data_IF_982888496172
#
_entry.id   IF_982888496172
#
_cell.length_a   1.000
_cell.length_b   1.000
_cell.length_c   1.000
_cell.angle_alpha   90.00
_cell.angle_beta   90.00
_cell.angle_gamma   90.00
#
_symmetry.space_group_name_H-M   'P 1'
#
loop_
_entity.id
_entity.type
_entity.pdbx_description
1 polymer ?
#
# COMPACT_ATOMS: atom_id res chain seq x y z
N UNK A 1 -43.80 6.61 27.64
CA UNK A 1 -42.57 6.93 26.77
C UNK A 1 -42.71 6.88 25.48
N UNK A 2 -42.28 7.86 24.93
CA UNK A 2 -42.60 7.62 23.32
C UNK A 2 -41.87 9.20 22.39
N UNK A 3 -41.04 9.07 22.56
CA UNK A 3 -40.77 9.90 21.39
C UNK A 3 -39.12 10.93 21.64
N UNK A 4 -38.72 10.95 22.76
CA UNK A 4 -37.15 11.35 22.99
C UNK A 4 -36.00 10.31 23.03
N UNK A 5 -36.77 9.69 23.39
CA UNK A 5 -35.82 8.02 23.18
C UNK A 5 -35.44 7.67 22.10
N UNK A 6 -36.40 7.92 20.85
CA UNK A 6 -36.33 7.58 19.95
C UNK A 6 -35.25 8.40 19.05
N UNK A 7 -35.48 9.96 19.26
CA UNK A 7 -34.14 10.83 18.85
C UNK A 7 -32.91 10.03 19.34
N UNK A 8 -32.89 10.20 20.49
CA UNK A 8 -31.66 9.61 21.14
C UNK A 8 -31.04 8.91 20.59
N UNK A 9 -31.53 8.18 20.19
CA UNK A 9 -30.98 6.74 19.82
C UNK A 9 -30.84 6.69 18.46
N UNK A 10 -31.64 7.61 17.18
CA UNK A 10 -31.15 7.98 16.19
C UNK A 10 -29.92 8.60 16.50
N UNK A 11 -29.61 9.64 16.98
CA UNK A 11 -28.51 10.43 16.88
C UNK A 11 -27.21 9.98 17.53
N UNK A 12 -27.00 8.92 18.45
CA UNK A 12 -26.33 7.94 18.78
C UNK A 12 -25.91 7.20 17.63
N UNK A 13 -26.64 6.74 16.82
CA UNK A 13 -26.28 5.46 15.62
C UNK A 13 -25.39 6.44 14.47
N UNK A 14 -26.08 7.44 14.25
CA UNK A 14 -24.93 8.58 13.52
C UNK A 14 -23.39 8.79 14.17
N UNK A 15 -23.77 9.42 15.46
CA UNK A 15 -22.19 9.31 15.58
C UNK A 15 -21.11 7.89 16.03
N UNK A 16 -21.83 6.54 16.20
CA UNK A 16 -21.43 5.82 16.21
C UNK A 16 -20.78 5.07 14.56
N UNK A 17 -21.34 5.63 13.59
CA UNK A 17 -20.88 5.17 12.58
C UNK A 17 -19.65 6.40 11.46
N UNK A 18 -19.47 7.51 12.26
CA UNK A 18 -18.10 8.43 12.20
C UNK A 18 -16.76 8.04 12.49
N UNK A 19 -16.82 6.97 13.88
CA UNK A 19 -15.90 6.45 14.42
C UNK A 19 -15.16 5.70 13.61
N UNK A 20 -15.86 4.89 12.94
CA UNK A 20 -15.45 3.70 11.90
C UNK A 20 -15.06 3.84 10.86
N UNK A 21 -15.15 4.75 10.67
CA UNK A 21 -14.37 5.21 9.03
C UNK A 21 -13.10 5.53 9.32
N UNK A 22 -12.41 5.97 10.80
CA UNK A 22 -11.34 6.28 10.69
C UNK A 22 -10.48 4.77 11.39
N UNK A 23 -10.88 3.48 11.43
CA UNK A 23 -10.17 2.79 12.23
C UNK A 23 -9.54 1.88 11.25
N UNK A 24 -9.92 1.81 10.22
CA UNK A 24 -8.84 1.22 8.86
C UNK A 24 -7.94 1.93 8.07
N UNK A 25 -7.13 2.94 8.16
CA UNK A 25 -6.29 3.52 7.37
C UNK A 25 -5.67 3.41 8.57
N UNK A 26 -4.80 2.13 8.87
CA UNK A 26 -3.77 1.86 9.28
C UNK A 26 -2.42 2.42 8.27
N UNK A 27 -1.22 3.43 9.12
CA UNK A 27 -0.44 3.97 8.12
C UNK A 27 0.41 2.89 7.31
N UNK A 28 0.63 2.43 6.09
CA UNK A 28 1.27 1.65 5.37
C UNK A 28 2.51 2.24 6.06
N UNK A 29 3.48 1.29 6.74
CA UNK A 29 4.63 2.17 7.85
C UNK A 29 5.74 2.26 6.22
N UNK A 30 6.02 3.82 5.72
CA UNK A 30 6.23 4.14 4.43
C UNK A 30 8.11 3.95 4.62
N UNK A 31 8.39 3.47 5.86
CA UNK A 31 10.00 3.38 6.50
C UNK A 31 10.28 1.95 6.41
N UNK A 32 9.65 0.62 6.05
CA UNK A 32 9.66 -0.63 5.85
C UNK A 32 9.97 -0.38 4.91
N UNK A 33 11.68 -1.88 4.50
CA UNK A 33 12.29 -2.14 3.63
C UNK A 33 11.39 -2.49 2.71
N UNK A 34 11.52 -2.03 1.86
CA UNK A 34 10.69 -2.54 0.38
C UNK A 34 11.52 -2.95 -1.40
N UNK A 35 11.63 -3.59 -1.62
CA UNK A 35 12.29 -4.16 -2.81
C UNK A 35 11.06 -4.62 -4.11
N UNK A 36 11.89 -4.11 -5.64
CA UNK A 36 11.54 -4.74 -6.54
C UNK A 36 12.10 -5.12 -7.40
N UNK A 37 11.57 -6.10 -8.64
CA UNK A 37 12.51 -6.55 -9.33
C UNK A 37 12.01 -6.50 -10.67
N UNK A 38 12.52 -6.19 -11.66
CA UNK A 38 12.09 -5.99 -13.17
C UNK A 38 12.23 -7.35 -13.92
N UNK A 39 11.40 -7.08 -15.22
CA UNK A 39 11.53 -8.69 -16.19
C UNK A 39 13.12 -8.67 -16.51
N UNK A 40 13.86 -7.80 -16.30
CA UNK A 40 15.52 -8.22 -16.33
C UNK A 40 16.08 -8.78 -15.45
N UNK A 41 15.73 -8.51 -13.90
CA UNK A 41 16.19 -9.15 -13.21
C UNK A 41 16.89 -7.94 -11.91
N UNK A 42 16.76 -7.03 -12.67
CA UNK A 42 17.29 -5.73 -11.96
C UNK A 42 16.31 -5.49 -10.69
N UNK A 43 17.15 -5.22 -8.96
CA UNK A 43 16.99 -5.36 -8.08
C UNK A 43 16.45 -3.55 -7.87
N UNK A 44 15.54 -3.09 -6.98
CA UNK A 44 14.98 -1.79 -6.86
C UNK A 44 14.99 -1.68 -5.57
N UNK A 45 15.41 -0.71 -4.75
CA UNK A 45 15.24 0.12 -3.40
C UNK A 45 13.94 0.63 -3.76
N UNK A 46 12.72 0.42 -3.23
CA UNK A 46 11.15 1.27 -3.41
C UNK A 46 10.79 1.58 -2.29
N UNK A 47 12.12 1.48 -1.05
CA UNK A 47 11.56 2.05 0.50
C UNK A 47 11.13 3.47 0.46
N UNK A 48 9.85 4.11 0.81
CA UNK A 48 9.41 5.43 0.94
C UNK A 48 8.70 6.06 -0.14
N UNK A 49 9.06 4.92 -1.71
CA UNK A 49 8.68 5.28 -2.91
C UNK A 49 7.25 5.05 -3.01
N UNK A 50 6.32 6.02 -3.63
CA UNK A 50 4.69 5.82 -3.61
C UNK A 50 4.85 5.20 -4.78
N UNK A 51 3.89 3.84 -5.26
CA UNK A 51 3.13 3.36 -6.47
C UNK A 51 2.43 4.44 -7.33
N UNK A 52 2.89 4.15 -9.01
CA UNK A 52 2.43 5.39 -9.81
C UNK A 52 2.88 5.04 -11.29
N UNK A 53 2.46 5.79 -12.08
CA UNK A 53 2.91 6.18 -13.37
C UNK A 53 4.06 7.09 -13.31
N UNK A 54 4.65 7.47 -12.13
CA UNK A 54 5.43 8.77 -12.29
C UNK A 54 6.74 8.32 -12.39
N UNK A 55 7.71 9.17 -13.06
CA UNK A 55 9.00 8.74 -13.30
C UNK A 55 9.94 8.30 -11.73
N UNK A 56 10.18 9.32 -10.75
CA UNK A 56 10.21 8.39 -9.28
C UNK A 56 9.28 7.67 -8.32
N UNK A 57 7.87 6.50 -9.13
CA UNK A 57 7.39 5.99 -8.95
C UNK A 57 7.74 4.44 -9.00
N UNK A 58 7.40 3.45 -8.82
CA UNK A 58 6.31 2.43 -9.39
C UNK A 58 5.59 1.64 -9.67
N UNK A 59 5.11 1.35 -10.53
CA UNK A 59 3.79 0.24 -10.95
C UNK A 59 3.61 -1.35 -10.82
N UNK A 60 2.55 -2.22 -10.30
CA UNK A 60 2.36 -3.65 -9.97
C UNK A 60 1.35 -3.77 -11.16
N UNK A 61 2.04 -4.40 -12.34
CA UNK A 61 1.28 -4.62 -13.69
C UNK A 61 0.62 -6.50 -13.53
N UNK A 62 -0.92 -6.05 -13.37
CA UNK A 62 -1.25 -7.67 -13.46
C UNK A 62 -0.61 -8.36 -14.54
N UNK A 63 -0.83 -9.82 -13.99
CA UNK A 63 -1.41 -10.35 -13.63
C UNK A 63 -0.76 -11.40 -12.31
N UNK A 64 0.60 -10.65 -12.27
CA UNK A 64 1.67 -11.57 -10.94
C UNK A 64 1.75 -11.37 -9.91
N UNK A 65 1.88 -12.33 -9.09
CA UNK A 65 1.68 -12.77 -7.59
C UNK A 65 2.22 -12.08 -6.90
N UNK A 66 3.64 -11.82 -7.22
CA UNK A 66 4.08 -10.77 -5.75
C UNK A 66 4.96 -9.51 -6.64
N UNK A 67 4.74 -8.47 -6.53
CA UNK A 67 5.25 -7.47 -7.11
C UNK A 67 6.61 -6.89 -6.12
N UNK A 68 6.33 -6.81 -4.67
CA UNK A 68 7.46 -6.44 -3.76
C UNK A 68 7.91 -7.07 -2.78
N UNK A 69 9.05 -7.06 -2.14
CA UNK A 69 9.30 -7.81 -1.14
C UNK A 69 10.08 -7.03 0.29
N UNK A 70 10.25 -7.48 0.79
CA UNK A 70 10.44 -7.20 2.36
C UNK A 70 12.08 -6.78 2.58
N UNK A 71 12.57 -7.69 1.88
CA UNK A 71 14.45 -7.85 1.95
C UNK A 71 14.77 -7.61 0.43
N UNK A 72 16.36 -7.49 0.41
CA UNK A 72 16.98 -7.31 -0.97
C UNK A 72 16.92 -8.99 -1.81
N UNK A 73 17.06 -10.45 -0.99
CA UNK A 73 17.14 -11.20 -1.21
C UNK A 73 16.02 -12.04 -1.84
N UNK A 74 15.01 -11.05 -2.27
CA UNK A 74 13.39 -11.66 -2.34
C UNK A 74 12.89 -12.45 -1.97
N UNK A 75 13.14 -12.98 -0.44
CA UNK A 75 12.80 -13.96 -0.03
C UNK A 75 11.45 -13.89 0.85
N UNK A 76 10.72 -12.96 1.24
CA UNK A 76 9.73 -12.54 1.59
C UNK A 76 8.70 -11.52 1.00
N UNK A 77 7.98 -12.00 0.35
CA UNK A 77 6.82 -11.07 -0.51
C UNK A 77 5.82 -10.52 0.41
N UNK A 78 5.65 -9.16 0.38
CA UNK A 78 4.69 -8.05 0.43
C UNK A 78 3.26 -8.51 -0.39
N UNK A 79 2.31 -8.19 0.98
CA UNK A 79 0.78 -8.71 0.12
C UNK A 79 0.35 -7.39 -1.47
N UNK A 80 1.32 -7.69 -2.28
CA UNK A 80 1.16 -6.48 -3.24
C UNK A 80 1.11 -7.42 -4.34
N UNK A 81 0.16 -7.63 -5.32
CA UNK A 81 -0.31 -8.30 -6.62
C UNK A 81 0.69 -7.34 -7.64
N UNK A 82 0.87 -8.27 -8.73
CA UNK A 82 1.54 -7.41 -9.79
C UNK A 82 2.75 -7.96 -10.18
N UNK A 83 3.56 -7.39 -11.17
CA UNK A 83 4.41 -7.59 -11.68
C UNK A 83 4.99 -5.87 -11.35
N UNK A 84 6.50 -6.10 -10.83
CA UNK A 84 7.21 -4.90 -11.00
C UNK A 84 7.88 -4.02 -11.67
N UNK A 85 7.28 -2.67 -12.23
CA UNK A 85 7.73 -1.98 -13.15
C UNK A 85 8.39 -0.56 -12.41
N UNK A 86 9.71 -0.35 -12.58
CA UNK A 86 10.53 0.66 -12.05
C UNK A 86 9.79 1.92 -13.07
N UNK A 87 9.52 3.34 -12.64
CA UNK A 87 9.46 4.37 -13.62
C UNK A 87 10.94 4.67 -13.49
N UNK A 88 10.72 5.53 -14.65
CA UNK A 88 12.45 6.07 -15.94
C UNK A 88 13.30 6.84 -14.79
N UNK A 89 13.20 7.20 -13.69
CA UNK A 89 13.77 7.67 -12.96
C UNK A 89 14.74 6.90 -11.86
N UNK A 90 13.98 5.39 -11.50
CA UNK A 90 14.53 4.71 -10.72
C UNK A 90 15.53 4.38 -11.15
N UNK A 91 16.66 3.64 -10.13
CA UNK A 91 17.92 3.29 -10.12
C UNK A 91 18.33 1.98 -9.96
N UNK A 92 18.76 0.97 -10.31
CA UNK A 92 19.03 -0.57 -9.64
C UNK A 92 20.08 -0.26 -8.28
N UNK A 93 19.78 -1.24 -7.23
CA UNK A 93 21.25 -1.44 -6.32
C UNK A 93 21.85 -2.66 -7.32
N UNK A 94 23.02 -2.19 -6.89
CA UNK A 94 24.56 -3.06 -7.59
C UNK A 94 24.87 -2.79 -8.97
N UNK A 95 24.50 -1.37 -9.70
CA UNK A 95 25.43 -0.96 -10.88
C UNK A 95 26.74 -0.50 -10.57
#
# INVERSE_FOLDING_TARGET
>A
MKNSVKNLLRAGVFALAAVFAFAFTQPVDLFQPKFGMDVNGNIYDVTGITPGPGANQYNCDLPATTCTWADEDLSVPLETNGRFVPGSGLQPIGE
#
